data_IF_285787860066
#
_entry.id   IF_285787860066
#
_cell.length_a   1.000
_cell.length_b   1.000
_cell.length_c   1.000
_cell.angle_alpha   90.00
_cell.angle_beta   90.00
_cell.angle_gamma   90.00
#
_symmetry.space_group_name_H-M   'P 1'
#
loop_
_entity.id
_entity.type
_entity.pdbx_description
1 polymer ?
#
# COMPACT_ATOMS: atom_id res chain seq x y z
N UNK A 1 5.94 15.95 4.34
CA UNK A 1 4.76 17.13 4.00
C UNK A 1 6.04 18.01 3.89
N UNK A 2 5.97 19.10 4.34
CA UNK A 2 6.76 19.93 4.24
C UNK A 2 7.79 20.03 3.32
N UNK A 3 9.10 18.92 3.74
CA UNK A 3 10.03 18.69 2.60
C UNK A 3 10.12 18.58 1.01
N UNK A 4 8.86 17.49 0.82
CA UNK A 4 8.53 17.04 -0.36
C UNK A 4 7.24 17.64 -1.05
N UNK A 5 6.06 17.92 -0.63
CA UNK A 5 4.73 18.06 -1.13
C UNK A 5 4.34 19.75 -0.90
N UNK A 6 4.77 20.26 -0.02
CA UNK A 6 3.92 21.56 0.53
C UNK A 6 4.84 22.54 -1.03
N UNK A 7 5.71 22.71 -1.46
CA UNK A 7 6.52 23.24 -2.04
C UNK A 7 5.77 22.98 -3.66
N UNK A 8 5.40 22.04 -3.96
CA UNK A 8 4.31 21.77 -4.96
C UNK A 8 3.21 21.82 -4.65
N UNK A 9 2.83 21.66 -4.05
CA UNK A 9 1.43 22.24 -3.35
C UNK A 9 0.98 23.56 -3.45
N UNK A 10 1.83 24.27 -2.92
CA UNK A 10 1.27 25.60 -2.35
C UNK A 10 2.39 26.69 -2.68
N UNK A 11 3.57 26.29 -3.02
CA UNK A 11 4.54 27.26 -3.45
C UNK A 11 4.15 27.76 -5.26
N UNK A 12 4.87 29.26 -5.13
CA UNK A 12 5.05 29.88 -6.09
C UNK A 12 4.72 29.03 -7.31
N UNK A 13 3.80 29.40 -8.10
CA UNK A 13 3.36 29.01 -9.79
C UNK A 13 2.53 27.53 -9.57
N UNK A 14 2.38 26.76 -8.81
CA UNK A 14 1.79 25.53 -8.37
C UNK A 14 0.58 26.23 -9.48
N UNK A 15 -0.38 24.05 -9.72
CA UNK A 15 -0.93 24.19 -10.89
C UNK A 15 -2.08 23.31 -10.03
N UNK A 16 -1.87 22.90 -8.54
CA UNK A 16 -2.77 22.03 -8.06
C UNK A 16 -4.01 22.87 -7.84
N UNK A 17 -4.96 22.58 -8.04
CA UNK A 17 -6.47 23.52 -7.71
C UNK A 17 -6.80 22.63 -6.09
N UNK A 18 -6.54 21.51 -6.50
CA UNK A 18 -6.87 20.90 -4.94
C UNK A 18 -5.92 20.03 -4.66
N UNK A 19 -5.97 19.83 -2.93
CA UNK A 19 -5.05 18.71 -2.13
C UNK A 19 -5.71 17.91 -1.03
N UNK A 20 -6.11 17.16 -1.09
CA UNK A 20 -6.57 16.35 -0.20
C UNK A 20 -5.49 15.41 1.05
N UNK A 21 -6.26 15.79 1.97
CA UNK A 21 -5.34 15.40 3.46
C UNK A 21 -6.51 13.97 3.76
N UNK A 22 -5.60 13.07 3.97
CA UNK A 22 -6.21 11.67 4.42
C UNK A 22 -6.00 11.32 6.13
N UNK A 23 -6.45 11.49 6.93
CA UNK A 23 -6.03 10.80 8.55
C UNK A 23 -5.85 9.04 8.46
N UNK A 24 -5.21 8.78 8.69
CA UNK A 24 -4.41 7.24 8.61
C UNK A 24 -4.90 7.11 9.84
N UNK A 25 -5.45 7.91 10.97
CA UNK A 25 -5.34 7.07 12.05
C UNK A 25 -7.46 7.16 12.58
N UNK A 26 -8.07 7.69 11.47
CA UNK A 26 -9.64 7.61 12.00
C UNK A 26 -9.69 5.98 11.59
N UNK A 27 -8.98 5.28 10.76
CA UNK A 27 -8.89 3.83 10.05
C UNK A 27 -8.52 2.86 11.26
N UNK A 28 -7.72 3.18 12.29
CA UNK A 28 -7.14 2.24 13.15
C UNK A 28 -8.32 1.79 14.09
N UNK A 29 -7.94 0.43 14.57
CA UNK A 29 -9.09 0.49 15.79
C UNK A 29 -8.94 1.39 16.85
N UNK A 30 -10.50 0.78 17.48
CA UNK A 30 -10.70 1.89 18.72
C UNK A 30 -9.72 1.55 19.76
N UNK A 31 -9.17 0.73 20.25
CA UNK A 31 -8.16 0.52 21.65
C UNK A 31 -6.60 1.68 21.12
N UNK A 32 -6.51 0.89 19.73
CA UNK A 32 -5.20 1.75 18.92
C UNK A 32 -5.49 3.60 19.10
N UNK A 33 -7.21 4.09 18.83
CA UNK A 33 -7.48 5.19 18.58
C UNK A 33 -7.01 6.09 20.10
N UNK A 34 -8.04 5.02 21.46
CA UNK A 34 -7.49 5.29 22.75
C UNK A 34 -6.49 5.82 23.44
N UNK A 35 -5.62 4.68 23.03
CA UNK A 35 -4.26 4.82 23.23
C UNK A 35 -3.83 5.86 22.49
N UNK A 36 -3.61 6.30 21.56
CA UNK A 36 -2.80 7.53 21.09
C UNK A 36 -3.68 9.19 21.60
N UNK A 37 -4.58 8.70 22.07
CA UNK A 37 -5.57 9.74 22.77
C UNK A 37 -5.05 10.07 23.89
N UNK A 38 -4.04 9.09 24.74
CA UNK A 38 -3.96 9.11 25.80
C UNK A 38 -2.58 11.00 26.20
N UNK A 39 -3.19 11.74 26.90
CA UNK A 39 -2.53 12.53 27.26
C UNK A 39 -0.92 12.47 27.77
N UNK A 40 -0.13 11.48 27.27
CA UNK A 40 0.92 11.23 27.79
C UNK A 40 2.14 11.08 26.82
N UNK A 41 3.53 11.32 27.04
CA UNK A 41 4.31 11.79 25.97
C UNK A 41 4.62 10.65 25.00
N UNK A 42 4.82 9.52 25.22
CA UNK A 42 4.99 8.45 24.26
C UNK A 42 3.67 8.21 23.04
N UNK A 43 2.25 8.14 24.11
CA UNK A 43 0.91 8.17 22.78
C UNK A 43 1.46 9.82 22.05
N UNK A 44 1.66 11.12 22.50
CA UNK A 44 1.66 11.99 22.06
C UNK A 44 2.86 12.17 20.47
N UNK A 45 3.98 11.60 20.75
CA UNK A 45 4.89 10.90 19.94
C UNK A 45 4.83 10.00 19.06
N UNK A 46 3.84 8.80 19.31
CA UNK A 46 3.48 8.01 18.15
C UNK A 46 2.65 8.92 17.44
N UNK A 47 1.35 9.86 17.97
CA UNK A 47 0.68 10.21 17.10
C UNK A 47 0.94 10.71 16.06
N UNK A 48 1.95 12.13 16.76
CA UNK A 48 2.64 13.16 15.71
C UNK A 48 3.43 12.23 14.87
N UNK A 49 3.78 11.46 14.29
CA UNK A 49 4.84 10.62 14.03
C UNK A 49 3.81 9.87 12.85
N UNK A 50 2.32 9.98 12.96
CA UNK A 50 1.37 9.12 12.44
C UNK A 50 0.23 10.45 11.64
N UNK A 51 0.31 12.06 12.06
CA UNK A 51 -0.84 12.56 12.50
C UNK A 51 0.02 13.64 12.20
N UNK A 52 -0.35 14.97 10.84
CA UNK A 52 0.20 15.68 11.07
C UNK A 52 -0.87 17.13 10.73
N UNK A 53 -1.04 17.87 11.76
CA UNK A 53 -1.94 19.43 11.22
C UNK A 53 -2.24 19.05 9.86
N UNK A 54 -3.55 19.20 9.50
CA UNK A 54 -3.94 19.46 8.17
C UNK A 54 -3.49 20.86 7.67
N UNK A 55 -2.38 20.85 6.50
CA UNK A 55 -2.14 22.54 6.28
C UNK A 55 -3.35 23.21 5.86
N UNK A 56 -3.43 24.39 6.02
CA UNK A 56 -4.37 24.96 5.44
C UNK A 56 -4.82 25.15 4.02
N UNK A 57 -6.23 25.40 3.69
CA UNK A 57 -6.03 25.11 2.19
C UNK A 57 -6.49 23.71 1.61
N UNK A 58 -6.34 22.67 2.71
CA UNK A 58 -6.34 21.13 2.05
C UNK A 58 -7.24 21.00 2.71
N UNK A 59 -8.41 20.13 1.89
CA UNK A 59 -10.17 19.42 2.22
C UNK A 59 -9.83 18.12 3.02
N UNK A 60 -10.29 17.83 3.57
CA UNK A 60 -10.30 16.24 4.11
C UNK A 60 -10.93 15.34 3.30
N UNK A 61 -10.06 14.34 2.98
CA UNK A 61 -10.72 13.25 2.23
C UNK A 61 -12.00 12.58 2.30
N UNK A 62 -11.92 12.07 3.48
CA UNK A 62 -13.02 11.11 4.14
C UNK A 62 -14.41 12.18 4.46
N UNK A 63 -14.06 13.49 4.34
CA UNK A 63 -15.67 14.48 4.70
C UNK A 63 -15.85 14.92 3.09
N UNK A 64 -15.28 14.83 1.87
CA UNK A 64 -15.39 14.65 1.16
C UNK A 64 -16.19 13.72 -0.20
N UNK A 65 -15.33 12.30 0.76
CA UNK A 65 -15.95 10.35 0.69
C UNK A 65 -17.56 10.99 1.00
N UNK A 66 -17.11 11.18 2.04
CA UNK A 66 -19.03 11.25 2.87
C UNK A 66 -19.74 12.01 2.50
N UNK A 67 -19.57 13.01 1.86
CA UNK A 67 -20.79 14.62 1.81
C UNK A 67 -20.94 13.69 -0.22
N UNK A 68 -20.41 13.16 -0.74
CA UNK A 68 -20.53 13.10 -2.65
C UNK A 68 -21.69 11.89 -2.40
N UNK A 69 -22.45 12.30 -3.85
CA UNK A 69 -23.23 11.25 -4.29
C UNK A 69 -22.74 10.54 -4.99
N UNK A 70 -23.21 9.03 -5.70
CA UNK A 70 -23.02 8.31 -6.14
C UNK A 70 -22.37 8.96 -7.66
N UNK A 71 -21.31 7.96 -7.80
CA UNK A 71 -21.49 8.23 -9.78
C UNK A 71 -22.19 8.22 -10.35
N UNK A 72 -22.54 8.80 -11.18
CA UNK A 72 -24.13 8.17 -12.33
C UNK A 72 -23.37 7.21 -13.22
N UNK A 73 -24.30 6.73 -13.25
CA UNK A 73 -24.08 4.84 -14.27
C UNK A 73 -23.63 5.41 -15.60
N UNK A 74 -24.08 7.14 -15.97
CA UNK A 74 -23.69 7.63 -17.33
C UNK A 74 -22.17 7.97 -17.69
N UNK A 75 -21.73 8.30 -16.53
CA UNK A 75 -20.62 8.89 -16.64
C UNK A 75 -19.37 8.08 -17.29
N UNK A 76 -18.95 8.50 -18.22
CA UNK A 76 -17.60 7.32 -19.42
C UNK A 76 -16.75 7.16 -18.38
N UNK A 77 -16.62 6.03 -18.73
CA UNK A 77 -15.33 5.01 -18.34
C UNK A 77 -14.00 5.21 -18.84
N UNK A 78 -13.17 4.70 -18.07
CA UNK A 78 -11.66 4.59 -18.56
C UNK A 78 -11.37 3.54 -19.61
N UNK A 79 -10.76 3.68 -20.85
CA UNK A 79 -10.36 2.50 -21.91
C UNK A 79 -9.30 2.33 -21.50
N UNK A 80 -9.36 1.38 -22.16
CA UNK A 80 -7.78 0.11 -21.94
C UNK A 80 -6.46 1.19 -22.80
N UNK A 81 -6.59 1.78 -23.52
CA UNK A 81 -5.83 2.86 -24.17
C UNK A 81 -5.28 3.97 -22.96
N UNK A 82 -6.21 4.72 -22.16
CA UNK A 82 -6.02 5.74 -21.54
C UNK A 82 -4.83 5.21 -20.29
N UNK A 83 -4.29 6.50 -19.83
CA UNK A 83 -3.20 6.37 -19.51
C UNK A 83 -3.86 6.54 -17.53
N UNK A 84 -3.45 4.99 -17.10
CA UNK A 84 -3.75 4.99 -15.91
C UNK A 84 -2.70 5.45 -14.82
N UNK A 85 -1.71 5.48 -14.98
CA UNK A 85 -0.32 5.77 -14.52
C UNK A 85 0.52 6.25 -14.68
N UNK A 86 1.48 6.81 -13.80
CA UNK A 86 2.90 7.39 -14.73
C UNK A 86 3.77 7.26 -13.58
N UNK A 87 4.82 6.27 -13.85
CA UNK A 87 5.68 5.90 -12.72
C UNK A 87 7.04 6.49 -13.30
N UNK A 88 7.67 6.53 -12.50
CA UNK A 88 9.23 7.05 -12.79
C UNK A 88 10.28 5.72 -12.87
N UNK A 89 11.26 5.89 -13.37
CA UNK A 89 12.26 5.07 -13.47
C UNK A 89 13.57 6.20 -12.54
N UNK A 90 14.39 5.14 -11.64
CA UNK A 90 15.20 5.86 -11.05
C UNK A 90 16.33 5.97 -11.96
N UNK A 91 16.56 7.47 -12.91
CA UNK A 91 17.34 7.35 -13.86
C UNK A 91 19.03 7.21 -12.94
N UNK A 92 19.76 6.65 -13.87
CA UNK A 92 21.12 5.73 -13.39
C UNK A 92 22.04 7.13 -14.49
N UNK A 93 21.52 7.92 -14.91
CA UNK A 93 21.99 9.73 -15.28
C UNK A 93 21.25 10.38 -14.54
N UNK A 94 21.14 11.05 -13.45
CA UNK A 94 20.29 11.85 -12.76
C UNK A 94 18.94 12.20 -13.05
N UNK A 95 18.07 12.04 -14.50
CA UNK A 95 17.16 12.68 -14.76
C UNK A 95 15.80 11.21 -14.04
N UNK A 96 14.85 11.06 -14.09
CA UNK A 96 14.38 10.66 -13.95
C UNK A 96 13.24 10.52 -15.26
N UNK A 97 12.91 9.48 -15.88
CA UNK A 97 12.03 8.96 -17.09
C UNK A 97 10.92 8.61 -16.96
N UNK A 98 9.59 9.54 -16.85
CA UNK A 98 7.99 9.03 -16.67
C UNK A 98 7.71 8.17 -17.81
N UNK A 99 6.71 7.28 -17.62
CA UNK A 99 6.79 6.09 -18.00
C UNK A 99 5.33 5.99 -18.00
N UNK A 100 4.75 6.35 -18.93
CA UNK A 100 3.01 5.93 -19.17
C UNK A 100 2.42 4.36 -19.18
N UNK A 101 1.83 4.45 -18.11
CA UNK A 101 0.91 3.05 -18.18
C UNK A 101 -0.48 2.81 -18.20
N UNK A 102 -0.51 2.92 -19.15
CA UNK A 102 -2.31 2.15 -20.00
C UNK A 102 -2.71 1.45 -19.04
N UNK A 103 -4.51 1.62 -18.53
CA UNK A 103 -4.88 0.55 -18.03
C UNK A 103 -5.18 -1.10 -18.85
N UNK A 104 -4.97 -1.08 -20.36
CA UNK A 104 -4.55 -2.24 -20.59
C UNK A 104 -2.96 -2.65 -19.83
N UNK A 105 -1.87 -1.87 -20.11
CA UNK A 105 -0.54 -2.37 -19.55
C UNK A 105 -1.16 -2.77 -18.35
N UNK A 106 -1.46 -2.56 -17.22
CA UNK A 106 -1.44 -2.57 -15.80
C UNK A 106 -2.40 -4.07 -15.71
N UNK A 107 -4.07 -4.04 -16.58
CA UNK A 107 -4.43 -5.14 -16.44
C UNK A 107 -4.35 -6.24 -16.98
N UNK A 108 -3.23 -6.06 -18.42
CA UNK A 108 -2.81 -7.35 -18.45
C UNK A 108 -1.63 -7.90 -18.02
N UNK A 109 -0.90 -6.96 -17.35
CA UNK A 109 0.78 -7.51 -16.16
C UNK A 109 -0.51 -8.38 -15.38
N UNK A 110 -1.33 -7.99 -14.49
CA UNK A 110 -2.08 -8.22 -13.55
C UNK A 110 -2.51 -9.40 -14.08
N UNK A 111 -3.17 -9.60 -15.22
CA UNK A 111 -3.70 -10.97 -15.70
C UNK A 111 -2.49 -12.40 -15.61
N UNK A 112 -1.74 -11.58 -16.42
CA UNK A 112 -0.12 -12.61 -16.03
C UNK A 112 -0.07 -13.44 -14.94
N UNK A 113 0.25 -12.48 -13.58
CA UNK A 113 0.66 -12.84 -12.80
C UNK A 113 -0.16 -13.43 -12.08
N UNK A 114 -1.73 -13.27 -12.36
CA UNK A 114 -2.71 -14.03 -11.56
C UNK A 114 -2.59 -15.55 -12.30
N UNK A 115 -2.50 -15.48 -13.56
CA UNK A 115 -1.91 -16.85 -14.39
C UNK A 115 -0.80 -17.35 -13.87
N UNK A 116 0.26 -17.07 -13.40
CA UNK A 116 1.16 -17.86 -13.10
C UNK A 116 0.91 -18.64 -11.51
N UNK A 117 -0.02 -18.10 -10.75
CA UNK A 117 -0.49 -18.61 -9.62
C UNK A 117 -1.43 -19.17 -9.36
N UNK A 118 -1.47 -20.55 -10.29
CA UNK A 118 -2.67 -21.35 -10.85
C UNK A 118 -3.24 -21.89 -9.51
N UNK A 119 -3.21 -21.42 -8.10
CA UNK A 119 -3.83 -21.93 -7.01
C UNK A 119 -4.59 -20.88 -6.60
N UNK A 120 -4.81 -19.56 -6.91
CA UNK A 120 -5.20 -18.77 -6.39
C UNK A 120 -6.75 -18.85 -6.02
N UNK A 121 -7.54 -18.71 -4.56
CA UNK A 121 -8.79 -19.27 -4.90
C UNK A 121 -9.71 -17.16 -4.43
N UNK A 122 -10.17 -17.05 -5.72
CA UNK A 122 -11.07 -15.66 -5.88
C UNK A 122 -11.74 -15.95 -4.41
N UNK A 123 -11.74 -14.52 -4.12
CA UNK A 123 -12.21 -14.26 -2.88
C UNK A 123 -11.82 -14.57 -1.51
N UNK A 124 -11.24 -15.46 -1.71
CA UNK A 124 -10.43 -16.72 -0.52
C UNK A 124 -9.31 -15.74 -0.18
N UNK A 125 -8.31 -15.23 -0.52
CA UNK A 125 -7.12 -15.04 -0.59
C UNK A 125 -7.01 -14.07 0.41
N UNK A 126 -5.87 -13.71 1.47
CA UNK A 126 -5.11 -12.76 2.11
C UNK A 126 -3.74 -12.56 1.71
N UNK A 127 -3.64 -11.04 1.68
CA UNK A 127 -2.28 -10.99 0.74
C UNK A 127 -1.77 -10.26 1.71
N UNK A 128 -0.43 -10.36 1.91
CA UNK A 128 0.53 -9.75 2.88
C UNK A 128 0.97 -8.10 1.91
N UNK A 129 -0.04 -7.24 2.02
CA UNK A 129 0.31 -5.84 1.26
C UNK A 129 1.20 -4.74 1.74
N UNK A 130 2.30 -5.13 2.22
CA UNK A 130 3.23 -4.56 3.12
C UNK A 130 3.95 -3.59 2.14
N UNK A 131 4.57 -3.69 0.72
CA UNK A 131 5.26 -2.89 -0.25
C UNK A 131 4.28 -1.49 -0.57
N UNK A 132 5.46 -0.84 -0.98
CA UNK A 132 4.53 0.90 -1.20
C UNK A 132 4.00 0.63 -2.80
N UNK A 133 2.55 1.16 -2.69
CA UNK A 133 1.66 1.06 -3.49
C UNK A 133 1.94 2.08 -4.76
N UNK A 134 2.76 3.12 -4.54
CA UNK A 134 3.41 4.11 -5.66
C UNK A 134 4.57 3.37 -6.20
N UNK A 135 5.03 2.05 -5.65
CA UNK A 135 6.09 1.38 -6.33
C UNK A 135 5.54 0.24 -7.44
N UNK A 136 6.00 0.22 -9.05
CA UNK A 136 5.01 -0.28 -9.54
C UNK A 136 5.13 -1.86 -9.12
N UNK A 137 5.61 -2.45 -8.57
CA UNK A 137 5.76 -4.40 -7.59
C UNK A 137 4.54 -3.74 -6.90
N UNK A 138 4.49 -3.27 -5.58
CA UNK A 138 3.24 -2.73 -4.93
C UNK A 138 1.80 -2.29 -5.88
N UNK A 139 2.15 -1.56 -6.97
CA UNK A 139 0.84 -1.19 -7.74
C UNK A 139 0.52 -2.55 -8.24
N UNK A 140 0.95 -3.48 -8.98
CA UNK A 140 0.89 -4.55 -9.30
C UNK A 140 -0.13 -5.13 -8.43
N UNK A 141 0.62 -5.75 -7.48
CA UNK A 141 0.34 -6.85 -6.63
C UNK A 141 -0.93 -6.83 -5.87
N UNK A 142 -0.81 -5.30 -5.16
CA UNK A 142 -1.86 -4.84 -4.14
C UNK A 142 -2.89 -4.17 -4.78
N UNK A 143 -2.38 -3.13 -5.43
CA UNK A 143 -3.73 -2.48 -5.95
C UNK A 143 -4.37 -3.40 -7.15
N UNK A 144 -3.84 -4.13 -7.85
CA UNK A 144 -4.37 -4.48 -9.32
C UNK A 144 -4.77 -6.08 -8.44
N UNK A 145 -4.04 -7.08 -8.80
CA UNK A 145 -4.07 -8.33 -8.81
C UNK A 145 -4.99 -8.40 -7.03
N UNK A 146 -4.63 -7.87 -5.95
CA UNK A 146 -4.92 -8.54 -4.95
C UNK A 146 -6.77 -8.27 -5.24
N UNK A 147 -6.99 -6.58 -5.75
CA UNK A 147 -8.32 -5.89 -5.63
C UNK A 147 -9.37 -7.08 -7.13
N UNK A 148 -8.88 -7.23 -8.13
CA UNK A 148 -9.19 -7.90 -9.14
C UNK A 148 -9.54 -9.41 -9.22
N UNK A 149 -8.77 -9.87 -7.79
CA UNK A 149 -9.02 -11.05 -7.28
C UNK A 149 -9.98 -11.55 -6.12
N UNK A 150 -10.23 -10.00 -5.96
CA UNK A 150 -11.08 -10.20 -4.03
C UNK A 150 -10.53 -10.07 -3.22
N UNK A 151 -9.29 -10.44 -3.25
CA UNK A 151 -8.24 -10.55 -2.00
C UNK A 151 -8.79 -9.73 -0.75
N UNK A 152 -8.43 -10.42 0.58
CA UNK A 152 -8.56 -9.33 1.72
C UNK A 152 -6.71 -8.66 1.90
N UNK A 153 -6.87 -7.91 1.62
CA UNK A 153 -5.40 -6.87 1.67
C UNK A 153 -5.21 -6.37 3.60
N UNK A 154 -3.75 -7.46 4.02
CA UNK A 154 -3.48 -7.08 5.51
C UNK A 154 -2.37 -5.28 5.17
N UNK A 155 -2.66 -4.38 5.46
CA UNK A 155 -2.11 -3.57 5.44
C UNK A 155 -1.68 -2.92 6.96
N UNK A 156 -0.04 -2.03 6.49
CA UNK A 156 0.57 -1.66 7.34
C UNK A 156 1.03 -0.45 6.91
N UNK A 157 1.05 0.53 7.78
CA UNK A 157 1.56 2.10 8.11
C UNK A 157 2.86 1.90 7.46
N UNK A 158 3.84 0.87 7.50
CA UNK A 158 4.70 1.13 7.30
C UNK A 158 5.49 -0.35 7.91
N UNK A 159 6.69 -0.66 6.67
CA UNK A 159 6.75 -2.47 7.19
C UNK A 159 7.21 -2.53 8.85
N UNK A 160 6.87 -3.65 9.46
CA UNK A 160 7.65 -4.08 11.20
C UNK A 160 6.75 -5.00 11.01
N UNK A 161 7.98 -5.82 11.31
CA UNK A 161 7.84 -7.23 11.91
C UNK A 161 6.72 -7.83 12.61
N UNK A 162 6.79 -7.11 14.15
CA UNK A 162 5.79 -7.37 14.97
C UNK A 162 4.44 -7.25 14.90
N UNK A 163 4.26 -6.04 14.07
CA UNK A 163 3.11 -5.71 13.97
C UNK A 163 2.33 -6.96 12.26
N UNK A 164 3.52 -7.06 11.83
CA UNK A 164 2.87 -8.01 10.69
C UNK A 164 2.27 -9.25 10.89
N UNK A 165 3.30 -9.63 11.73
CA UNK A 165 2.95 -11.40 12.75
C UNK A 165 2.01 -10.85 13.49
N UNK A 166 1.82 -10.01 14.25
CA UNK A 166 0.25 -9.66 15.46
C UNK A 166 -0.87 -9.82 13.70
N UNK A 167 -0.74 -8.90 12.80
CA UNK A 167 -1.98 -9.13 11.62
C UNK A 167 -2.11 -10.74 11.41
N UNK A 168 -1.29 -11.15 10.96
CA UNK A 168 -0.80 -12.30 10.48
C UNK A 168 -1.64 -13.49 11.43
N UNK A 169 -1.53 -13.82 12.89
CA UNK A 169 -2.14 -14.28 14.00
C UNK A 169 -3.57 -13.89 14.03
N UNK A 170 -4.20 -12.60 13.67
CA UNK A 170 -5.56 -12.40 13.49
C UNK A 170 -6.23 -12.85 12.20
N UNK A 171 -5.69 -13.05 11.13
CA UNK A 171 -6.03 -13.47 9.74
C UNK A 171 -4.93 -13.77 8.96
N UNK A 172 -5.36 -14.86 8.88
CA UNK A 172 -3.69 -15.66 8.59
C UNK A 172 -3.35 -15.71 7.23
N UNK A 173 -2.50 -15.19 6.54
CA UNK A 173 -2.01 -14.52 5.31
C UNK A 173 -1.64 -16.50 3.89
N UNK A 174 -1.72 -15.76 3.33
CA UNK A 174 -2.02 -16.84 2.41
C UNK A 174 -1.04 -16.29 0.62
N UNK A 175 -0.93 -15.09 0.80
CA UNK A 175 -0.26 -14.79 0.06
C UNK A 175 1.09 -13.95 0.51
N UNK A 176 2.38 -13.61 0.07
CA UNK A 176 2.91 -13.10 0.43
C UNK A 176 4.24 -12.78 -0.87
N UNK A 177 3.77 -11.06 -1.13
CA UNK A 177 4.67 -10.64 -1.79
C UNK A 177 5.79 -9.84 -1.20
N UNK A 178 6.79 -9.78 -1.45
CA UNK A 178 8.42 -8.85 -0.82
C UNK A 178 9.10 -9.56 -1.13
N UNK A 179 10.10 -8.55 -0.55
CA UNK A 179 11.88 -8.61 -0.68
C UNK A 179 12.34 -9.31 -0.13
N UNK A 180 13.87 -10.09 -0.34
CA UNK A 180 14.22 -10.77 0.04
C UNK A 180 14.65 -10.81 1.41
N UNK A 181 14.74 -9.42 2.15
CA UNK A 181 14.99 -8.67 3.70
C UNK A 181 13.79 -8.76 4.79
N UNK A 182 12.53 -9.14 4.04
CA UNK A 182 11.32 -8.98 4.15
C UNK A 182 10.98 -10.56 4.88
N UNK A 183 11.37 -11.51 3.85
CA UNK A 183 10.88 -12.92 3.95
C UNK A 183 11.91 -13.96 5.34
N UNK A 184 13.30 -13.08 5.71
CA UNK A 184 13.96 -13.65 6.61
C UNK A 184 13.44 -12.45 7.95
N UNK A 185 13.60 -11.68 7.72
CA UNK A 185 12.72 -10.67 8.95
C UNK A 185 11.57 -11.49 9.66
N UNK A 186 10.45 -11.84 8.84
CA UNK A 186 9.44 -12.56 8.98
C UNK A 186 9.35 -13.91 9.44
N UNK A 187 10.02 -14.82 8.92
CA UNK A 187 10.56 -16.24 9.31
C UNK A 187 11.31 -15.87 10.55
N UNK A 188 12.37 -15.27 10.56
CA UNK A 188 13.22 -15.71 12.32
C UNK A 188 12.35 -15.12 13.12
N UNK A 189 11.60 -13.94 13.14
CA UNK A 189 11.00 -13.76 14.62
C UNK A 189 9.96 -14.28 14.44
N UNK A 190 9.54 -14.98 13.06
CA UNK A 190 8.04 -16.01 13.33
C UNK A 190 8.67 -17.02 14.41
N UNK A 191 9.78 -17.81 13.88
CA UNK A 191 10.24 -18.84 14.55
C UNK A 191 10.65 -18.45 16.06
N UNK A 192 11.03 -17.19 16.52
CA UNK A 192 11.44 -16.65 17.92
C UNK A 192 9.88 -16.68 18.81
N UNK A 193 9.11 -16.59 17.64
CA UNK A 193 7.81 -16.29 19.17
C UNK A 193 6.69 -17.22 18.71
N UNK A 194 7.65 -18.63 17.97
CA UNK A 194 6.36 -19.93 17.42
C UNK A 194 5.41 -19.56 17.01
N UNK A 195 5.21 -18.07 16.45
CA UNK A 195 3.96 -17.93 15.32
C UNK A 195 4.34 -19.15 14.29
N UNK A 196 2.60 -19.69 14.22
CA UNK A 196 2.90 -20.48 12.93
C UNK A 196 2.30 -19.84 11.28
N UNK A 197 3.27 -19.50 10.57
CA UNK A 197 3.47 -19.14 9.22
C UNK A 197 2.72 -19.75 8.49
N UNK A 198 2.78 -21.35 8.43
CA UNK A 198 2.37 -22.27 7.23
C UNK A 198 1.05 -22.00 6.12
N UNK A 199 0.61 -20.98 6.96
CA UNK A 199 -0.65 -20.67 5.61
C UNK A 199 -0.52 -20.16 4.58
N UNK A 200 1.09 -19.47 4.84
CA UNK A 200 1.52 -18.87 3.50
C UNK A 200 1.90 -19.53 2.54
N UNK A 201 1.02 -19.69 1.64
CA UNK A 201 1.19 -20.67 0.53
C UNK A 201 2.14 -20.61 -0.82
N UNK A 202 2.43 -18.82 -1.07
CA UNK A 202 2.69 -18.14 -1.78
C UNK A 202 3.21 -16.93 -1.45
N UNK A 203 5.00 -17.10 -1.89
CA UNK A 203 5.74 -16.24 -1.48
C UNK A 203 6.17 -15.73 -2.76
N UNK A 204 6.68 -14.83 -3.14
CA UNK A 204 7.03 -13.79 -4.42
C UNK A 204 7.71 -12.96 -4.12
N UNK A 205 9.10 -13.27 -4.29
CA UNK A 205 10.44 -12.35 -4.03
C UNK A 205 10.72 -11.53 -5.44
N UNK A 206 10.63 -10.51 -5.46
CA UNK A 206 11.39 -9.86 -6.46
C UNK A 206 12.11 -8.12 -5.95
N UNK A 207 12.61 -7.51 -6.86
CA UNK A 207 13.42 -6.14 -7.00
C UNK A 207 14.60 -6.31 -6.58
N UNK A 208 15.16 -7.40 -5.85
CA UNK A 208 16.45 -7.52 -5.53
C UNK A 208 17.14 -9.04 -5.38
N UNK A 209 17.91 -9.44 -6.09
CA UNK A 209 18.54 -10.67 -6.17
C UNK A 209 17.95 -11.67 -4.48
N UNK A 210 17.54 -13.18 -4.93
CA UNK A 210 17.03 -13.86 -3.65
C UNK A 210 18.27 -14.70 -3.36
N UNK A 211 19.05 -14.89 -2.18
CA UNK A 211 19.97 -15.19 -1.49
C UNK A 211 19.79 -16.19 -1.74
N UNK A 212 20.48 -17.43 -2.15
CA UNK A 212 20.06 -19.21 -2.14
C UNK A 212 19.58 -19.38 -0.06
N UNK A 213 20.39 -19.07 0.65
CA UNK A 213 19.90 -19.09 2.40
C UNK A 213 18.72 -18.71 2.48
N UNK A 214 17.85 -17.79 1.92
CA UNK A 214 16.69 -16.89 1.92
C UNK A 214 15.64 -17.72 1.42
N UNK A 215 15.96 -18.34 0.31
CA UNK A 215 15.16 -19.39 -0.38
C UNK A 215 14.76 -20.71 -0.25
#
# INVERSE_FOLDING_TARGET
WEKSVSKFAFGPGHQLQTVFTVDITRYMPVTKKTMLALPIAPARKARDQMRLAAPAGTLSWDDKVRAASPIDPSTPHAIGSDIAAILHTGGTNGVPKSVPLTHKNIGSNANQNLSWVYRLHEGAENFFSLLPYFHSFGLCFFLVCAVKYGACQIMLPKFDVDMALAAHSRTPVTFFVGVPPMFDRIEKRAREKKIDISSIRYAISGAMPLPADVA
#
